data_IF_525738130065
#
_entry.id   IF_525738130065
#
_cell.length_a   1.000
_cell.length_b   1.000
_cell.length_c   1.000
_cell.angle_alpha   90.00
_cell.angle_beta   90.00
_cell.angle_gamma   90.00
#
_symmetry.space_group_name_H-M   'P 1'
#
loop_
_entity.id
_entity.type
_entity.pdbx_description
1 polymer ?
#
# COMPACT_ATOMS: atom_id res chain seq x y z
N UNK A 1 -15.15 -17.25 1.20
CA UNK A 1 -14.19 -17.46 2.30
C UNK A 1 -13.10 -16.91 1.47
N UNK A 2 -12.66 -17.13 0.14
CA UNK A 2 -11.87 -16.37 -0.93
C UNK A 2 -11.58 -14.81 -0.18
N UNK A 3 -12.33 -13.96 -0.49
CA UNK A 3 -12.13 -12.53 -0.33
C UNK A 3 -11.53 -12.34 0.91
N UNK A 4 -11.40 -12.81 2.08
CA UNK A 4 -10.74 -12.55 3.23
C UNK A 4 -9.33 -12.61 3.12
N UNK A 5 -9.10 -14.08 2.28
CA UNK A 5 -7.55 -14.17 1.82
C UNK A 5 -7.17 -13.26 1.20
N UNK A 6 -7.88 -13.05 0.46
CA UNK A 6 -6.90 -11.38 -0.98
C UNK A 6 -7.00 -10.38 -0.22
N UNK A 7 -8.03 -9.79 0.78
CA UNK A 7 -7.79 -8.32 1.39
C UNK A 7 -6.56 -8.83 2.24
N UNK A 8 -6.43 -10.20 2.89
CA UNK A 8 -5.24 -10.23 4.05
C UNK A 8 -3.55 -9.78 2.83
N UNK A 9 -3.77 -10.93 1.96
CA UNK A 9 -2.94 -10.88 1.08
C UNK A 9 -2.44 -9.50 0.52
N UNK A 10 -3.28 -9.08 -0.06
CA UNK A 10 -3.00 -6.96 -0.94
C UNK A 10 -2.71 -6.28 0.56
N UNK A 11 -2.77 -6.32 2.08
CA UNK A 11 -2.19 -5.81 3.21
C UNK A 11 -0.90 -6.38 3.50
N UNK A 12 -0.65 -7.44 3.39
CA UNK A 12 0.52 -7.57 3.58
C UNK A 12 1.38 -7.20 2.36
N UNK A 13 1.03 -7.32 0.84
CA UNK A 13 2.39 -6.80 0.24
C UNK A 13 2.39 -5.21 0.29
N UNK A 14 0.69 -4.46 0.93
CA UNK A 14 1.27 -3.15 0.79
C UNK A 14 1.84 -2.60 1.64
N UNK A 15 2.23 -3.37 3.00
CA UNK A 15 3.14 -3.50 4.52
C UNK A 15 4.45 -3.54 3.86
N UNK A 16 4.90 -4.93 3.01
CA UNK A 16 6.44 -5.06 2.27
C UNK A 16 6.52 -3.74 1.58
N UNK A 17 5.62 -3.14 0.62
CA UNK A 17 6.09 -2.61 -0.32
C UNK A 17 6.67 -0.95 0.59
N UNK A 18 5.76 -0.61 1.84
CA UNK A 18 6.10 0.62 2.71
C UNK A 18 7.12 0.34 3.35
N UNK A 19 7.86 -0.72 3.84
CA UNK A 19 9.05 -1.03 4.52
C UNK A 19 9.97 -0.78 2.97
N UNK A 20 9.74 -1.32 2.22
CA UNK A 20 10.87 -1.02 0.78
C UNK A 20 11.36 0.01 0.24
N UNK A 21 9.97 0.75 0.32
CA UNK A 21 10.14 2.49 0.07
C UNK A 21 11.06 3.15 0.99
N UNK A 22 10.34 3.13 2.42
CA UNK A 22 11.47 3.38 3.31
C UNK A 22 12.79 3.49 3.30
N UNK A 23 13.25 2.17 2.60
CA UNK A 23 14.53 1.69 3.08
C UNK A 23 15.22 2.07 1.49
N UNK A 24 14.22 2.99 0.28
CA UNK A 24 14.61 2.65 -0.74
C UNK A 24 15.75 4.42 -0.33
N UNK A 25 16.96 3.88 -1.17
CA UNK A 25 17.34 4.97 -1.51
C UNK A 25 17.28 5.37 -3.22
N UNK A 26 16.88 6.82 -3.35
CA UNK A 26 16.91 7.39 -4.50
C UNK A 26 18.46 7.75 -5.10
N UNK A 27 18.97 7.28 -6.40
CA UNK A 27 20.01 8.02 -7.15
C UNK A 27 20.42 9.08 -6.75
N UNK A 28 21.29 9.60 -6.92
CA UNK A 28 21.88 11.04 -6.66
C UNK A 28 21.02 11.83 -7.70
N UNK A 29 20.87 12.83 -7.08
CA UNK A 29 19.41 13.76 -8.37
C UNK A 29 18.16 13.42 -8.35
N UNK A 30 17.72 12.37 -7.83
CA UNK A 30 15.97 11.68 -7.86
C UNK A 30 15.93 11.58 -6.67
N UNK A 31 15.92 12.81 -5.30
CA UNK A 31 15.90 12.49 -3.78
C UNK A 31 13.83 13.06 -3.68
N UNK A 32 13.39 13.51 -5.12
CA UNK A 32 12.01 13.40 -4.85
C UNK A 32 10.79 11.99 -5.26
N UNK A 33 12.05 11.47 -5.97
CA UNK A 33 11.11 10.02 -5.87
C UNK A 33 10.94 9.41 -4.39
N UNK A 34 11.54 9.33 -3.62
CA UNK A 34 11.74 8.90 -2.38
C UNK A 34 10.08 9.43 -1.56
N UNK A 35 9.84 10.49 -1.93
CA UNK A 35 8.24 11.28 -0.85
C UNK A 35 7.35 10.76 -1.66
N UNK A 36 7.38 11.16 -3.58
CA UNK A 36 6.61 9.73 -4.39
C UNK A 36 6.15 9.01 -4.14
N UNK A 37 7.27 8.17 -3.71
CA UNK A 37 6.80 6.67 -3.86
C UNK A 37 6.01 6.21 -2.33
N UNK A 38 6.38 6.80 -1.50
CA UNK A 38 5.99 6.71 -0.13
C UNK A 38 4.32 7.38 0.08
N UNK A 39 4.09 8.26 -0.62
CA UNK A 39 2.98 8.78 -1.05
C UNK A 39 2.22 7.71 -1.73
N UNK A 40 2.63 7.48 -2.91
CA UNK A 40 1.90 6.53 -3.86
C UNK A 40 1.40 5.05 -2.86
N UNK A 41 2.38 4.53 -2.41
CA UNK A 41 2.14 3.39 -1.07
C UNK A 41 0.89 4.04 -0.31
N UNK A 42 1.08 4.74 0.33
CA UNK A 42 -0.16 5.25 1.43
C UNK A 42 -1.41 5.95 0.93
N UNK A 43 -1.34 6.22 -0.05
CA UNK A 43 -1.96 6.30 -1.10
C UNK A 43 -2.93 4.81 -1.45
N UNK A 44 -2.26 3.45 -1.59
CA UNK A 44 -3.01 2.60 -2.19
C UNK A 44 -3.41 1.65 -0.89
N UNK A 45 -2.54 2.10 0.40
CA UNK A 45 -3.19 1.61 1.80
C UNK A 45 -4.51 2.17 2.37
N UNK A 46 -4.56 3.71 1.96
CA UNK A 46 -5.76 3.80 2.39
C UNK A 46 -7.12 3.83 1.00
N UNK A 47 -6.83 3.54 -0.13
CA UNK A 47 -7.86 2.71 -1.02
C UNK A 47 -8.08 1.25 -0.46
N UNK A 48 -7.11 0.57 -0.09
CA UNK A 48 -7.34 -0.85 0.42
C UNK A 48 -8.27 -1.08 1.34
N UNK A 49 -8.01 -0.09 2.20
CA UNK A 49 -8.99 0.30 3.71
C UNK A 49 -9.87 0.42 3.49
N UNK A 50 -10.37 1.22 2.06
CA UNK A 50 -11.54 1.66 2.06
C UNK A 50 -12.35 0.87 1.15
N UNK A 51 -11.52 -0.04 0.33
CA UNK A 51 -12.18 -0.73 -0.53
C UNK A 51 -12.88 -2.13 0.87
N UNK A 52 -12.32 -2.62 1.83
CA UNK A 52 -12.50 -3.46 2.37
C UNK A 52 -13.66 -2.96 3.20
N UNK A 53 -14.04 -1.95 3.60
CA UNK A 53 -14.86 -1.27 4.65
C UNK A 53 -16.01 -1.24 3.59
N UNK A 54 -16.03 -0.96 2.35
CA UNK A 54 -17.18 -1.30 1.24
C UNK A 54 -18.15 -2.29 1.19
N UNK A 55 -16.78 -3.55 1.30
CA UNK A 55 -16.97 -4.93 1.34
C UNK A 55 -17.55 -5.59 2.38
N UNK A 56 -17.24 -4.79 3.55
CA UNK A 56 -18.03 -5.29 4.77
C UNK A 56 -19.48 -4.38 4.79
N UNK A 57 -19.29 -3.31 4.44
CA UNK A 57 -21.35 -2.14 4.63
C UNK A 57 -21.95 -3.07 3.46
N UNK A 58 -21.64 -4.26 2.04
CA UNK A 58 -22.46 -4.41 1.68
C UNK A 58 -22.80 -5.86 1.92
N UNK A 59 -22.84 -6.24 3.26
CA UNK A 59 -23.14 -7.58 3.23
C UNK A 59 -24.12 -8.06 4.59
#
# INVERSE_FOLDING_TARGET
MEQKTLQIRTTELLNEMDLESKAYKPPMGFGFIKPWLTKTIWLFKAFNTRLSALEQEGH
#
